data_IF_607936843389
#
_entry.id   IF_607936843389
#
_cell.length_a   1.000
_cell.length_b   1.000
_cell.length_c   1.000
_cell.angle_alpha   90.00
_cell.angle_beta   90.00
_cell.angle_gamma   90.00
#
_symmetry.space_group_name_H-M   'P 1'
#
loop_
_entity.id
_entity.type
_entity.pdbx_description
1 polymer ?
#
# COMPACT_ATOMS: atom_id res chain seq x y z
N UNK A 1 29.52 43.26 12.62
CA UNK A 1 29.02 41.92 13.55
C UNK A 1 28.17 42.05 13.51
N UNK A 2 27.18 41.44 12.84
CA UNK A 2 25.89 41.27 12.94
C UNK A 2 25.82 39.63 12.68
N UNK A 3 25.50 39.06 13.62
CA UNK A 3 25.25 37.70 13.60
C UNK A 3 23.42 37.30 13.13
N UNK A 4 23.27 36.59 12.03
CA UNK A 4 21.81 36.79 11.86
C UNK A 4 21.76 34.91 12.38
N UNK A 5 21.15 34.79 13.46
CA UNK A 5 20.78 33.35 14.01
C UNK A 5 19.69 32.70 12.21
N UNK A 6 19.85 31.54 11.61
CA UNK A 6 19.24 30.58 11.30
C UNK A 6 18.10 30.69 12.09
N UNK A 7 16.78 30.71 11.63
CA UNK A 7 15.89 30.65 12.41
C UNK A 7 15.28 29.22 11.91
N UNK A 8 14.83 28.29 13.14
CA UNK A 8 14.95 26.65 12.45
C UNK A 8 13.78 26.63 11.88
N UNK A 9 14.26 25.31 11.14
CA UNK A 9 13.28 25.02 9.88
C UNK A 9 12.09 24.14 10.61
N UNK A 10 11.00 24.79 10.68
CA UNK A 10 9.59 24.19 11.31
C UNK A 10 9.71 22.45 11.04
N UNK A 11 10.47 22.06 12.49
CA UNK A 11 10.09 20.76 12.73
C UNK A 11 9.18 19.86 12.27
N UNK A 12 9.30 18.80 11.35
CA UNK A 12 8.49 18.12 10.66
C UNK A 12 7.49 17.26 11.97
N UNK A 13 6.43 17.49 11.70
CA UNK A 13 5.45 17.62 12.87
C UNK A 13 5.50 15.69 12.86
N UNK A 14 6.10 15.21 13.53
CA UNK A 14 6.19 13.98 14.13
C UNK A 14 4.47 13.18 14.12
N UNK A 15 4.17 13.30 13.11
CA UNK A 15 2.51 12.33 12.97
C UNK A 15 2.63 11.19 13.00
N UNK A 16 2.17 10.57 14.57
CA UNK A 16 2.51 9.59 14.89
C UNK A 16 2.00 8.31 14.47
N UNK A 17 2.70 7.73 13.73
CA UNK A 17 2.85 6.39 12.94
C UNK A 17 1.58 5.60 13.78
N UNK A 18 1.81 5.66 15.01
CA UNK A 18 0.86 5.11 16.03
C UNK A 18 -0.56 5.19 15.45
N UNK A 19 -1.18 5.98 15.68
CA UNK A 19 -2.61 6.46 14.97
C UNK A 19 -2.81 5.83 13.70
N UNK A 20 -2.30 5.74 12.71
CA UNK A 20 -2.57 5.28 11.05
C UNK A 20 -2.54 3.34 11.45
N UNK A 21 -2.07 3.00 12.35
CA UNK A 21 -1.78 1.76 13.03
C UNK A 21 -2.69 1.36 13.78
N UNK A 22 -2.99 1.92 14.86
CA UNK A 22 -4.20 2.16 15.02
C UNK A 22 -5.59 1.69 14.83
N UNK A 23 -5.71 2.34 13.51
CA UNK A 23 -6.63 2.68 12.75
C UNK A 23 -6.92 1.41 12.03
N UNK A 24 -6.03 1.02 11.27
CA UNK A 24 -5.31 -0.18 10.37
C UNK A 24 -6.02 -1.29 11.56
N UNK A 25 -5.63 -1.66 12.74
CA UNK A 25 -6.01 -2.63 13.72
C UNK A 25 -7.31 -2.74 14.36
N UNK A 26 -7.61 -1.49 14.46
CA UNK A 26 -9.10 -1.78 14.24
C UNK A 26 -10.40 -2.30 13.21
N UNK A 27 -9.57 -1.75 12.08
CA UNK A 27 -10.38 -2.33 11.01
C UNK A 27 -10.33 -3.75 10.68
N UNK A 28 -9.05 -4.42 10.82
CA UNK A 28 -8.82 -5.66 11.42
C UNK A 28 -9.79 -6.25 12.06
N UNK A 29 -9.52 -6.10 13.08
CA UNK A 29 -10.55 -6.37 14.55
C UNK A 29 -11.88 -6.51 13.98
N UNK A 30 -12.40 -5.42 13.80
CA UNK A 30 -14.14 -5.62 13.10
C UNK A 30 -14.12 -6.18 11.95
N UNK A 31 -13.68 -6.60 11.42
CA UNK A 31 -13.76 -7.29 9.81
C UNK A 31 -13.37 -8.48 10.18
N UNK A 32 -12.59 -9.03 11.31
CA UNK A 32 -12.47 -10.25 11.96
C UNK A 32 -13.53 -11.12 12.29
N UNK A 33 -14.11 -9.67 13.41
CA UNK A 33 -15.21 -10.59 14.45
C UNK A 33 -16.58 -10.69 13.24
N UNK A 34 -16.44 -10.03 12.41
CA UNK A 34 -17.63 -10.27 11.86
C UNK A 34 -17.97 -10.38 10.14
N UNK A 35 -17.77 -11.37 9.58
CA UNK A 35 -17.56 -11.78 8.21
C UNK A 35 -18.95 -11.33 7.30
N UNK A 36 -19.83 -10.75 8.01
CA UNK A 36 -21.09 -10.23 7.37
C UNK A 36 -20.85 -8.11 7.35
N UNK A 37 -20.31 -7.92 8.20
CA UNK A 37 -19.70 -6.71 8.03
C UNK A 37 -19.87 -5.50 7.03
N UNK A 38 -20.52 -4.56 6.78
CA UNK A 38 -20.47 -3.91 5.89
C UNK A 38 -19.66 -2.55 6.35
N UNK A 39 -18.79 -1.71 5.66
CA UNK A 39 -18.36 -0.94 6.16
C UNK A 39 -18.34 0.41 5.20
N UNK A 40 -19.26 1.17 5.66
CA UNK A 40 -20.13 2.03 4.85
C UNK A 40 -19.29 3.88 5.31
N UNK A 41 -18.75 3.78 6.04
CA UNK A 41 -18.05 4.90 6.33
C UNK A 41 -16.34 4.95 6.09
N UNK A 42 -15.74 4.76 4.86
CA UNK A 42 -14.28 4.41 4.81
C UNK A 42 -14.21 5.46 3.95
N UNK A 43 -14.51 6.29 3.17
CA UNK A 43 -14.18 7.18 2.35
C UNK A 43 -13.65 8.50 3.44
N UNK A 44 -14.59 9.22 4.14
CA UNK A 44 -13.69 9.82 5.36
C UNK A 44 -12.49 9.62 5.88
N UNK A 45 -11.97 8.03 6.22
CA UNK A 45 -10.85 7.78 6.65
C UNK A 45 -9.79 7.80 5.74
N UNK A 46 -9.84 7.65 4.54
CA UNK A 46 -8.99 8.10 3.06
C UNK A 46 -8.35 9.54 3.30
N UNK A 47 -8.86 10.46 3.56
CA UNK A 47 -8.51 11.78 3.13
C UNK A 47 -8.19 12.12 4.96
N UNK A 48 -8.40 11.65 5.84
CA UNK A 48 -7.70 12.25 7.07
C UNK A 48 -6.07 12.57 6.87
N UNK A 49 -6.00 13.11 7.44
CA UNK A 49 -4.27 14.03 7.45
C UNK A 49 -2.96 13.16 7.92
N UNK A 50 -3.32 12.61 9.03
CA UNK A 50 -2.37 11.33 9.36
C UNK A 50 -2.21 10.34 8.53
N UNK A 51 -3.27 9.57 7.42
CA UNK A 51 -2.93 8.28 6.43
C UNK A 51 -2.82 9.52 5.45
N UNK A 52 -3.01 10.89 4.92
CA UNK A 52 -2.49 11.33 3.69
C UNK A 52 -0.89 11.13 3.78
N UNK A 53 -0.57 11.45 4.79
CA UNK A 53 0.64 12.26 5.49
C UNK A 53 1.49 10.50 5.44
N UNK A 54 1.34 9.20 5.88
CA UNK A 54 2.02 8.13 5.98
C UNK A 54 2.13 7.55 4.59
N UNK A 55 0.63 7.68 3.80
CA UNK A 55 0.84 7.30 2.43
C UNK A 55 2.12 8.18 1.34
N UNK A 56 2.33 9.76 2.13
CA UNK A 56 3.19 10.21 1.17
C UNK A 56 4.64 9.63 1.94
N UNK A 57 4.43 9.42 3.39
CA UNK A 57 6.23 9.00 3.44
C UNK A 57 6.45 7.95 2.72
N UNK A 58 5.23 6.84 2.10
CA UNK A 58 5.60 5.75 1.89
C UNK A 58 5.76 5.58 0.49
N UNK A 59 5.11 6.78 -0.39
CA UNK A 59 5.04 6.80 -1.96
C UNK A 59 6.22 7.74 -1.98
N UNK A 60 7.29 8.22 -1.11
CA UNK A 60 8.26 9.14 -1.26
C UNK A 60 9.40 7.93 -1.19
N UNK A 61 9.10 7.42 0.11
CA UNK A 61 10.34 6.37 -0.16
C UNK A 61 10.58 5.18 -1.22
N UNK A 62 9.26 4.98 -1.61
CA UNK A 62 9.25 3.98 -3.18
C UNK A 62 10.08 4.55 -3.83
N UNK A 63 10.03 6.15 -4.22
CA UNK A 63 10.56 6.26 -5.34
C UNK A 63 9.44 6.73 -6.71
N UNK A 64 10.21 6.72 -7.66
CA UNK A 64 9.45 6.61 -8.87
C UNK A 64 9.81 7.67 -10.55
N UNK A 65 9.29 7.46 -11.00
CA UNK A 65 9.39 8.40 -12.31
C UNK A 65 7.50 9.35 -11.95
N UNK A 66 8.28 10.76 -12.95
CA UNK A 66 7.01 11.56 -12.64
C UNK A 66 5.62 10.72 -13.66
N UNK A 67 4.52 11.38 -13.41
CA UNK A 67 3.36 10.93 -13.99
C UNK A 67 3.47 11.79 -15.54
N UNK A 68 2.18 12.05 -15.98
CA UNK A 68 1.56 13.03 -16.99
C UNK A 68 2.25 14.12 -17.10
N UNK A 69 1.93 14.84 -15.42
CA UNK A 69 2.07 16.20 -14.78
C UNK A 69 3.22 16.75 -15.10
N UNK A 70 4.44 15.66 -15.25
CA UNK A 70 5.88 15.69 -14.69
C UNK A 70 6.40 16.57 -13.48
N UNK A 71 5.30 16.15 -12.59
CA UNK A 71 5.91 16.69 -11.25
C UNK A 71 6.24 15.55 -10.27
N UNK A 72 7.94 16.19 -9.81
CA UNK A 72 8.86 15.19 -9.40
C UNK A 72 8.06 15.15 -7.77
N UNK A 73 8.67 13.79 -6.92
CA UNK A 73 8.80 13.77 -5.53
C UNK A 73 9.48 14.76 -5.28
N UNK A 74 10.76 15.07 -5.81
CA UNK A 74 11.29 16.33 -5.35
C UNK A 74 11.00 17.63 -5.54
N UNK A 75 10.50 17.71 -6.81
CA UNK A 75 10.36 19.28 -6.97
C UNK A 75 8.87 19.18 -5.69
N UNK A 76 7.85 18.28 -4.88
CA UNK A 76 6.47 18.35 -4.09
C UNK A 76 7.74 18.52 -2.73
N UNK A 77 8.86 18.17 -2.64
CA UNK A 77 9.66 18.27 -1.83
C UNK A 77 9.78 20.05 -0.94
N UNK A 78 10.44 20.43 -2.47
CA UNK A 78 10.50 21.59 -2.60
C UNK A 78 9.32 22.91 -2.33
N UNK A 79 8.61 22.41 -2.83
CA UNK A 79 7.31 23.41 -2.70
C UNK A 79 6.88 23.39 -1.05
N UNK A 80 6.95 21.83 -0.71
CA UNK A 80 6.42 21.85 0.64
C UNK A 80 5.22 20.57 0.70
N UNK A 81 5.64 19.49 1.52
CA UNK A 81 4.37 18.11 1.53
C UNK A 81 3.28 18.21 1.82
N UNK A 82 3.28 19.67 3.12
CA UNK A 82 2.38 19.75 3.58
C UNK A 82 1.05 20.56 2.36
N UNK A 83 1.40 21.78 2.06
CA UNK A 83 0.70 22.24 1.21
C UNK A 83 0.19 21.63 0.51
N UNK A 84 0.42 20.54 -0.99
CA UNK A 84 0.35 19.15 -1.19
C UNK A 84 -0.78 18.44 -1.09
N UNK A 85 -0.47 17.87 0.54
CA UNK A 85 -1.48 17.12 1.28
C UNK A 85 -2.42 18.04 1.13
N UNK A 86 -2.98 19.02 1.76
CA UNK A 86 -3.92 19.70 2.24
C UNK A 86 -4.84 19.83 0.72
N UNK A 87 -4.03 20.22 -0.70
CA UNK A 87 -5.03 20.08 -1.68
C UNK A 87 -5.42 18.94 -1.97
N UNK A 88 -5.05 17.96 -2.01
CA UNK A 88 -5.25 16.54 -2.23
C UNK A 88 -6.49 15.86 -1.33
N UNK A 89 -6.39 16.97 0.79
CA UNK A 89 -7.41 16.38 1.42
C UNK A 89 -8.67 17.07 0.77
N UNK A 90 -8.19 18.84 0.90
CA UNK A 90 -9.29 19.57 0.14
C UNK A 90 -10.52 18.71 -1.07
N UNK A 91 -9.87 18.24 -2.46
CA UNK A 91 -10.50 17.97 -3.20
C UNK A 91 -11.29 16.53 -3.36
N UNK A 92 -9.67 15.61 -2.08
CA UNK A 92 -11.10 14.68 -1.67
C UNK A 92 -11.99 14.90 -0.95
N UNK A 93 -12.22 15.40 0.01
CA UNK A 93 -13.33 16.18 0.96
C UNK A 93 -14.46 16.67 0.75
N UNK A 94 -14.21 17.51 -0.83
CA UNK A 94 -15.12 17.80 -1.52
C UNK A 94 -15.94 17.40 -2.35
N UNK A 95 -15.42 15.83 -3.24
CA UNK A 95 -15.73 15.16 -3.54
C UNK A 95 -15.35 15.33 -5.21
N UNK A 96 -14.54 16.21 -5.28
CA UNK A 96 -13.67 16.74 -6.56
C UNK A 96 -12.98 16.53 -7.32
N UNK A 97 -11.91 14.86 -6.18
CA UNK A 97 -10.78 14.46 -6.90
C UNK A 97 -11.23 13.72 -8.21
N UNK A 98 -10.24 13.92 -8.93
CA UNK A 98 -10.98 12.94 -10.36
C UNK A 98 -8.95 12.22 -11.20
N UNK A 99 -8.64 10.87 -10.92
CA UNK A 99 -7.46 10.59 -11.01
C UNK A 99 -7.25 11.16 -12.25
N UNK A 100 -5.96 11.49 -12.74
CA UNK A 100 -5.30 11.83 -14.19
C UNK A 100 -4.94 10.48 -14.99
N UNK A 101 -5.25 11.06 -16.16
CA UNK A 101 -4.55 9.68 -16.97
C UNK A 101 -3.00 9.27 -16.72
N UNK A 102 -2.56 8.14 -16.94
CA UNK A 102 -1.54 7.46 -16.78
C UNK A 102 -0.56 7.80 -17.77
N UNK A 103 0.96 8.15 -17.47
CA UNK A 103 1.89 7.70 -18.28
C UNK A 103 1.93 6.64 -19.09
N UNK A 104 1.94 5.96 -20.37
CA UNK A 104 2.10 4.87 -21.05
C UNK A 104 4.10 5.24 -21.55
N UNK A 105 4.21 3.91 -20.52
CA UNK A 105 5.64 3.79 -20.87
C UNK A 105 5.75 2.12 -21.47
N UNK A 106 6.44 1.73 -22.32
CA UNK A 106 6.77 0.21 -22.62
C UNK A 106 7.87 -0.31 -22.57
N UNK A 107 7.92 -1.32 -22.11
CA UNK A 107 9.13 -2.10 -21.19
C UNK A 107 9.59 -3.48 -22.19
N UNK A 108 10.49 -4.01 -22.80
CA UNK A 108 10.70 -5.06 -23.55
C UNK A 108 10.66 -6.29 -22.53
N UNK A 109 10.07 -7.16 -23.10
CA UNK A 109 10.06 -8.43 -22.61
C UNK A 109 10.35 -9.50 -22.91
N UNK A 110 11.34 -10.12 -22.58
CA UNK A 110 12.27 -11.54 -22.80
C UNK A 110 11.91 -11.98 -24.28
N UNK A 111 10.88 -12.23 -24.63
CA UNK A 111 10.08 -12.64 -25.84
C UNK A 111 10.63 -11.89 -26.86
N UNK A 112 10.97 -10.63 -26.91
CA UNK A 112 10.85 -9.34 -27.83
C UNK A 112 9.90 -8.56 -27.98
N UNK A 113 8.61 -9.49 -27.73
CA UNK A 113 7.13 -8.09 -27.43
C UNK A 113 7.69 -6.92 -26.14
N UNK A 114 6.99 -6.27 -26.29
CA UNK A 114 6.44 -4.63 -25.21
C UNK A 114 5.18 -4.91 -24.51
N UNK A 115 5.96 -4.97 -23.14
CA UNK A 115 4.76 -4.41 -22.34
C UNK A 115 4.05 -2.98 -21.70
N UNK A 116 2.96 -2.67 -21.82
CA UNK A 116 2.21 -1.46 -21.60
C UNK A 116 2.65 -1.22 -20.02
N UNK A 117 2.93 -0.18 -19.74
CA UNK A 117 3.24 0.06 -18.15
C UNK A 117 2.68 1.62 -18.20
N UNK A 118 1.68 1.41 -17.04
CA UNK A 118 1.00 2.71 -16.84
C UNK A 118 1.81 3.80 -15.72
N UNK A 119 2.51 4.97 -15.70
CA UNK A 119 2.91 5.35 -14.84
C UNK A 119 1.52 6.77 -14.30
N UNK A 120 0.96 6.25 -13.01
CA UNK A 120 0.27 7.34 -12.08
C UNK A 120 1.05 8.86 -11.97
N UNK A 121 0.52 9.58 -12.03
CA UNK A 121 0.82 11.02 -11.40
C UNK A 121 1.30 10.70 -9.61
N UNK A 122 2.33 11.61 -9.41
CA UNK A 122 2.40 11.49 -7.62
C UNK A 122 1.46 11.62 -6.90
N UNK A 123 0.57 12.50 -7.08
CA UNK A 123 -1.23 13.32 -6.73
C UNK A 123 -1.63 11.56 -6.33
N UNK A 124 -2.09 11.02 -7.56
CA UNK A 124 -2.56 9.59 -7.39
C UNK A 124 -1.68 8.24 -7.33
N UNK A 125 -0.79 8.40 -6.79
CA UNK A 125 -0.19 7.56 -5.83
C UNK A 125 -0.10 7.38 -4.38
N UNK A 126 -0.43 9.05 -4.05
CA UNK A 126 -0.61 9.33 -2.70
C UNK A 126 -2.56 8.98 -2.65
N UNK A 127 -3.35 9.06 -3.19
CA UNK A 127 -4.29 8.85 -3.09
C UNK A 127 -4.56 7.16 -3.02
N UNK A 128 -4.03 6.55 -4.41
CA UNK A 128 -4.00 5.19 -3.77
C UNK A 128 -3.47 4.45 -2.76
N UNK A 129 -2.57 4.90 -2.06
CA UNK A 129 -1.45 4.63 -0.79
C UNK A 129 -2.52 4.54 -0.04
N UNK A 130 -3.02 6.18 -0.03
CA UNK A 130 -3.93 6.16 1.56
C UNK A 130 -5.60 5.09 1.63
N UNK A 131 -5.54 4.99 0.36
CA UNK A 131 -6.79 4.18 -0.25
C UNK A 131 -6.79 2.15 0.61
N UNK A 132 -5.28 1.92 0.25
CA UNK A 132 -4.89 0.95 0.57
C UNK A 132 -4.56 0.77 1.62
N UNK A 133 -3.91 1.83 2.54
CA UNK A 133 -3.73 2.23 3.79
C UNK A 133 -4.76 1.92 4.65
N UNK A 134 -6.40 2.31 4.08
CA UNK A 134 -7.90 1.86 5.03
C UNK A 134 -8.38 0.90 4.72
N UNK A 135 -8.40 0.05 3.23
CA UNK A 135 -8.69 -1.09 2.87
C UNK A 135 -7.95 -2.22 3.15
N UNK A 136 -6.83 -1.93 2.90
CA UNK A 136 -5.95 -3.41 2.71
C UNK A 136 -6.22 -4.39 4.56
N UNK A 137 -6.12 -3.72 5.39
CA UNK A 137 -6.75 -4.68 6.94
C UNK A 137 -7.87 -5.42 6.79
N UNK A 138 -9.05 -4.70 6.21
CA UNK A 138 -10.02 -5.28 5.64
C UNK A 138 -9.71 -6.74 5.18
N UNK A 139 -9.35 -6.46 3.64
CA UNK A 139 -9.25 -8.08 2.80
C UNK A 139 -8.72 -8.59 3.41
N UNK A 140 -7.53 -8.05 4.60
CA UNK A 140 -6.58 -9.08 5.43
C UNK A 140 -7.11 -10.02 6.03
N UNK A 141 -7.99 -9.44 6.57
CA UNK A 141 -8.84 -10.31 7.88
C UNK A 141 -10.10 -11.37 6.95
N UNK A 142 -9.91 -11.22 5.50
CA UNK A 142 -10.81 -12.13 4.81
C UNK A 142 -9.89 -13.76 4.23
N UNK A 143 -8.87 -12.85 3.80
CA UNK A 143 -7.94 -13.81 3.60
C UNK A 143 -7.87 -15.03 3.94
N UNK A 144 -8.10 -16.55 2.92
CA UNK A 144 -7.29 -17.82 3.78
C UNK A 144 -6.46 -18.30 4.17
N UNK A 145 -5.84 -18.70 4.84
CA UNK A 145 -4.53 -19.41 5.27
C UNK A 145 -3.60 -19.42 4.06
N UNK A 146 -3.94 -20.53 3.15
CA UNK A 146 -3.50 -20.60 1.72
C UNK A 146 -3.22 -19.43 0.38
N UNK A 147 -3.62 -18.27 0.77
CA UNK A 147 -3.59 -17.19 0.11
C UNK A 147 -1.79 -16.29 0.27
N UNK A 148 -1.19 -16.55 -0.51
CA UNK A 148 0.03 -15.83 -0.18
C UNK A 148 0.46 -14.43 -1.32
N UNK A 149 -0.39 -14.61 -2.16
CA UNK A 149 -0.20 -13.52 -3.08
C UNK A 149 -0.42 -11.97 -2.96
N UNK A 150 0.78 -11.12 -3.36
CA UNK A 150 0.10 -9.61 -2.38
C UNK A 150 -0.18 -9.35 -1.57
N UNK A 151 0.22 -10.39 -0.30
CA UNK A 151 -0.53 -10.21 0.96
C UNK A 151 1.00 -9.47 1.62
N UNK A 152 0.68 -8.69 3.07
CA UNK A 152 1.83 -8.42 4.23
C UNK A 152 2.34 -9.25 4.67
N UNK A 153 4.13 -9.70 4.81
CA UNK A 153 4.38 -10.98 5.31
C UNK A 153 4.15 -11.87 4.77
N UNK A 154 3.85 -12.17 3.87
CA UNK A 154 3.89 -13.65 2.90
C UNK A 154 4.40 -13.44 1.93
N UNK A 155 5.08 -14.28 0.99
CA UNK A 155 5.96 -14.63 -0.09
C UNK A 155 5.84 -15.94 -0.85
N UNK A 156 6.07 -16.02 -2.06
CA UNK A 156 6.29 -17.57 -2.91
C UNK A 156 6.58 -18.49 -1.84
N UNK A 157 8.30 -18.40 -1.82
CA UNK A 157 8.82 -19.35 -1.01
C UNK A 157 8.15 -20.03 -0.10
N UNK A 158 7.10 -18.96 0.75
CA UNK A 158 6.62 -19.82 1.89
C UNK A 158 5.13 -20.90 1.18
N UNK A 159 4.93 -19.98 0.34
CA UNK A 159 3.54 -20.93 -0.23
C UNK A 159 4.86 -22.47 -0.98
N UNK A 160 5.93 -22.37 -1.61
CA UNK A 160 6.12 -23.17 -2.20
C UNK A 160 6.48 -24.00 -0.81
N UNK A 161 6.95 -24.03 0.18
CA UNK A 161 7.00 -24.72 1.30
C UNK A 161 6.02 -24.92 1.98
N UNK A 162 5.00 -24.65 1.82
CA UNK A 162 3.72 -25.33 2.67
C UNK A 162 3.35 -26.60 1.50
N UNK A 163 3.23 -26.25 0.03
CA UNK A 163 2.84 -27.46 -0.73
C UNK A 163 4.39 -28.52 -0.80
N UNK A 164 5.55 -28.44 -0.77
CA UNK A 164 6.51 -29.26 -0.10
C UNK A 164 5.91 -30.05 1.02
N UNK A 165 6.02 -29.62 2.22
CA UNK A 165 5.32 -30.28 3.33
C UNK A 165 3.93 -31.12 3.47
N UNK A 166 3.40 -30.63 2.52
CA UNK A 166 2.24 -31.15 2.68
C UNK A 166 2.41 -32.55 1.32
N UNK A 167 3.57 -32.05 -0.26
CA UNK A 167 3.67 -33.64 -0.24
C UNK A 167 4.20 -34.42 0.05
N UNK A 168 5.26 -34.26 1.06
CA UNK A 168 6.36 -35.46 1.47
C UNK A 168 5.19 -35.83 2.85
N UNK A 169 3.95 -35.15 3.10
CA UNK A 169 3.31 -36.28 4.16
C UNK A 169 2.54 -36.88 3.44
N UNK A 170 1.86 -36.95 2.68
CA UNK A 170 0.82 -37.67 1.53
C UNK A 170 1.64 -39.06 1.22
N UNK A 171 2.78 -38.98 1.01
CA UNK A 171 3.86 -39.49 0.18
C UNK A 171 4.36 -40.47 1.04
N UNK A 172 4.85 -40.28 2.67
CA UNK A 172 4.73 -41.22 3.54
C UNK A 172 3.77 -41.96 3.89
N UNK A 173 2.37 -41.52 4.03
CA UNK A 173 1.22 -42.20 4.26
C UNK A 173 1.16 -43.22 3.23
N UNK A 174 1.12 -42.92 1.66
CA UNK A 174 0.71 -43.81 1.02
C UNK A 174 2.21 -45.35 0.90
N UNK A 175 2.78 -44.77 1.31
CA UNK A 175 4.25 -46.08 1.75
C UNK A 175 4.23 -46.55 2.53
N UNK A 176 3.47 -46.23 3.57
CA UNK A 176 3.06 -47.15 4.90
C UNK A 176 2.09 -48.21 4.96
N UNK A 177 0.99 -47.95 4.04
CA UNK A 177 0.07 -48.92 3.99
C UNK A 177 -0.05 -49.93 2.88
N UNK A 178 1.44 -49.84 1.88
CA UNK A 178 1.61 -50.61 0.67
C UNK A 178 2.69 -51.74 1.23
N UNK A 179 2.92 -51.59 3.18
CA UNK A 179 4.20 -52.83 3.58
C UNK A 179 2.83 -54.08 4.44
N UNK A 180 1.90 -53.23 4.59
CA UNK A 180 0.66 -54.65 5.07
C UNK A 180 0.18 -55.50 4.62
N UNK A 181 0.41 -56.28 3.54
CA UNK A 181 -0.45 -57.01 3.08
C UNK A 181 0.67 -58.26 2.41
N UNK A 182 1.31 -59.19 2.88
CA UNK A 182 1.87 -60.60 3.00
C UNK A 182 1.26 -61.62 4.01
#
# INVERSE_FOLDING_TARGET
MIGGKCEGMPETAKIPIDKVRQLQRKLYVCAKQSRTRRFHALYDRIYRSDVLWEAWRRVRSNGGAAGIDAETIQAIEQRGPGEFLAEIQAALRAGRYRPSPVKRRYIPKADGKQRPLGIPTVRDRVVQMATKLVTEPIFEADFQPCSYGFRPKRSAQQALEVIRVAGNRTFKATSTTSRGKT
#
